data_IF_269931488409
#
_entry.id   IF_269931488409
#
_cell.length_a   1.000
_cell.length_b   1.000
_cell.length_c   1.000
_cell.angle_alpha   90.00
_cell.angle_beta   90.00
_cell.angle_gamma   90.00
#
_symmetry.space_group_name_H-M   'P 1'
#
loop_
_entity.id
_entity.type
_entity.pdbx_description
1 polymer ?
#
# COMPACT_ATOMS: atom_id res chain seq x y z
N UNK A 1 -26.39 25.42 21.02
CA UNK A 1 -25.02 25.26 20.65
C UNK A 1 -24.39 25.88 19.53
N UNK A 2 -23.97 26.84 19.49
CA UNK A 2 -22.79 26.99 18.14
C UNK A 2 -22.36 26.19 17.31
N UNK A 3 -22.26 26.34 16.20
CA UNK A 3 -20.78 25.32 15.61
C UNK A 3 -19.31 25.27 16.12
N UNK A 4 -19.49 26.21 16.94
CA UNK A 4 -17.55 26.54 17.50
C UNK A 4 -17.67 25.82 18.77
N UNK A 5 -18.52 25.20 19.70
CA UNK A 5 -18.25 24.34 20.71
C UNK A 5 -18.02 22.76 20.39
N UNK A 6 -17.63 22.39 19.33
CA UNK A 6 -17.41 20.77 19.23
C UNK A 6 -15.57 20.79 19.01
N UNK A 7 -15.21 20.45 20.18
CA UNK A 7 -13.66 20.12 20.65
C UNK A 7 -13.26 19.68 19.21
N UNK A 8 -12.39 20.60 18.87
CA UNK A 8 -11.31 20.13 17.39
C UNK A 8 -10.05 19.00 18.18
N UNK A 9 -10.28 17.56 17.50
CA UNK A 9 -9.85 16.91 18.15
C UNK A 9 -8.98 16.96 17.13
N UNK A 10 -7.41 17.26 17.87
CA UNK A 10 -5.89 16.72 16.45
C UNK A 10 -5.72 15.53 17.26
N UNK A 11 -5.73 14.34 16.11
CA UNK A 11 -6.20 13.27 16.27
C UNK A 11 -4.17 13.13 16.69
N UNK A 12 -3.80 12.47 17.65
CA UNK A 12 -2.54 12.13 17.96
C UNK A 12 -1.91 11.34 16.43
N UNK A 13 -0.71 11.65 16.14
CA UNK A 13 -0.05 10.80 14.75
C UNK A 13 -0.36 9.56 14.67
N UNK A 14 -0.50 8.95 15.86
CA UNK A 14 -1.20 7.95 15.85
C UNK A 14 -2.63 6.92 15.24
N UNK A 15 -3.52 8.09 15.35
CA UNK A 15 -4.86 8.24 15.23
C UNK A 15 -5.41 8.51 13.75
N UNK A 16 -4.60 8.83 12.59
CA UNK A 16 -4.33 9.38 11.69
C UNK A 16 -3.90 8.02 10.47
N UNK A 17 -3.34 6.64 10.99
CA UNK A 17 -2.85 6.05 10.31
C UNK A 17 -3.94 4.92 10.77
N UNK A 18 -4.64 4.07 9.34
CA UNK A 18 -5.62 2.65 9.30
C UNK A 18 -4.30 1.94 9.68
N UNK A 19 -3.57 1.32 10.60
CA UNK A 19 -2.84 0.21 10.51
C UNK A 19 -3.65 -1.17 10.72
N UNK A 20 -3.97 -2.03 9.75
CA UNK A 20 -4.03 -3.54 9.57
C UNK A 20 -3.48 -3.97 10.89
N UNK A 21 -3.76 -3.89 12.03
CA UNK A 21 -3.17 -4.88 13.03
C UNK A 21 -3.20 -6.40 12.68
N UNK A 22 -1.54 -6.63 12.37
CA UNK A 22 -1.04 -7.85 12.03
C UNK A 22 -0.89 -8.37 13.19
N UNK A 23 -1.38 -9.84 13.76
CA UNK A 23 -0.86 -10.62 14.85
C UNK A 23 -0.11 -11.63 14.38
N UNK A 24 0.81 -12.20 15.78
CA UNK A 24 2.05 -12.84 15.13
C UNK A 24 1.22 -13.98 14.98
N UNK A 25 0.20 -14.93 14.93
CA UNK A 25 -0.34 -16.13 14.65
C UNK A 25 -0.33 -16.09 13.27
N UNK A 26 -0.80 -14.77 12.68
CA UNK A 26 -1.26 -14.61 11.18
C UNK A 26 0.37 -14.32 10.22
N UNK A 27 1.07 -13.80 11.01
CA UNK A 27 2.80 -13.48 10.25
C UNK A 27 3.37 -15.00 10.31
N UNK A 28 2.95 -15.73 11.43
CA UNK A 28 3.62 -17.11 10.90
C UNK A 28 3.28 -17.98 10.56
N UNK A 29 1.72 -18.32 9.66
CA UNK A 29 0.81 -18.33 9.57
C UNK A 29 1.18 -18.24 7.74
N UNK A 30 1.71 -17.30 7.08
CA UNK A 30 2.45 -17.02 6.47
C UNK A 30 3.94 -17.45 6.04
N UNK A 31 5.09 -17.10 6.80
CA UNK A 31 6.39 -16.95 6.67
C UNK A 31 6.30 -18.47 6.94
N UNK A 32 5.38 -19.32 7.23
CA UNK A 32 5.04 -21.32 7.47
C UNK A 32 4.65 -21.40 5.62
N UNK A 33 4.32 -20.70 4.92
CA UNK A 33 3.70 -20.68 3.70
C UNK A 33 4.82 -19.82 2.51
N UNK A 34 5.80 -19.22 2.85
CA UNK A 34 6.90 -19.10 1.91
C UNK A 34 7.00 -17.38 2.26
N UNK A 35 6.09 -16.92 2.77
CA UNK A 35 6.57 -15.43 2.94
C UNK A 35 5.61 -14.77 1.59
N UNK A 36 6.04 -13.20 1.57
CA UNK A 36 5.71 -12.59 0.88
C UNK A 36 6.69 -12.42 -0.56
N UNK A 37 6.58 -12.52 -1.75
CA UNK A 37 7.51 -12.20 -2.49
C UNK A 37 7.53 -10.70 -3.07
N UNK A 38 6.27 -9.83 -3.54
CA UNK A 38 5.87 -8.70 -3.77
C UNK A 38 4.23 -8.54 -3.12
N UNK A 39 4.21 -7.21 -2.91
CA UNK A 39 2.99 -6.41 -2.74
C UNK A 39 2.87 -5.20 -4.46
N UNK A 40 1.17 -5.40 -4.33
CA UNK A 40 1.06 -5.06 -6.00
C UNK A 40 -0.26 -4.02 -5.67
N UNK A 41 0.02 -2.40 -5.46
CA UNK A 41 -0.97 -1.42 -5.36
C UNK A 41 -2.04 -1.06 -6.24
N UNK A 42 -3.39 -1.17 -6.09
CA UNK A 42 -4.43 -0.97 -7.21
C UNK A 42 -4.37 0.70 -6.96
N UNK A 43 -4.16 1.29 -5.84
CA UNK A 43 -4.26 2.57 -5.37
C UNK A 43 -3.75 2.82 -4.15
N UNK A 44 -3.25 4.21 -3.78
CA UNK A 44 -2.35 4.71 -2.66
C UNK A 44 -2.94 4.77 -1.25
N UNK A 45 -4.55 4.18 -1.06
CA UNK A 45 -5.20 4.43 0.20
C UNK A 45 -4.71 4.08 1.20
N UNK A 46 -4.04 2.66 1.28
CA UNK A 46 -3.27 2.28 2.50
C UNK A 46 -1.93 1.39 2.32
N UNK A 47 -1.13 2.79 1.70
CA UNK A 47 0.20 2.64 1.47
C UNK A 47 1.02 2.46 2.14
N UNK A 48 0.97 2.92 3.86
CA UNK A 48 1.56 3.06 5.23
C UNK A 48 1.04 1.65 5.51
N UNK A 49 0.44 0.75 5.55
CA UNK A 49 -0.14 -0.21 5.88
C UNK A 49 0.92 -1.21 4.51
N UNK A 50 0.46 -1.32 3.82
CA UNK A 50 1.61 -2.20 2.55
C UNK A 50 3.11 -2.15 2.76
N UNK A 51 3.33 -0.66 3.14
CA UNK A 51 5.14 -0.48 3.74
C UNK A 51 5.19 -1.21 5.14
N UNK A 52 4.42 -1.58 6.00
CA UNK A 52 4.69 -2.36 7.19
C UNK A 52 4.92 -3.98 7.07
N UNK A 53 3.91 -4.35 5.85
CA UNK A 53 3.70 -5.66 5.14
C UNK A 53 5.53 -5.88 4.76
N UNK A 54 5.87 -4.93 3.43
CA UNK A 54 7.10 -5.33 2.87
C UNK A 54 8.11 -4.97 3.97
N UNK A 55 8.35 -4.38 5.57
CA UNK A 55 8.78 -4.34 6.17
C UNK A 55 9.25 -5.48 6.48
N UNK A 56 8.36 -6.15 7.35
CA UNK A 56 7.93 -7.66 8.06
C UNK A 56 8.77 -8.90 7.07
N UNK A 57 8.25 -8.75 5.92
CA UNK A 57 8.35 -9.70 4.88
C UNK A 57 10.17 -9.35 4.12
N UNK A 58 9.97 -8.49 4.01
CA UNK A 58 11.38 -7.75 3.32
C UNK A 58 11.01 -7.44 1.70
N UNK A 59 9.71 -7.52 1.21
CA UNK A 59 9.53 -7.60 0.06
C UNK A 59 9.13 -6.22 -0.47
N UNK A 60 9.40 -5.62 -2.14
CA UNK A 60 8.92 -5.08 -2.31
C UNK A 60 7.07 -4.28 -2.60
N UNK A 61 7.03 -3.07 -2.36
CA UNK A 61 5.70 -2.53 -2.82
C UNK A 61 5.79 -1.51 -3.88
N UNK A 62 4.74 -2.59 -5.03
CA UNK A 62 4.87 -1.69 -6.38
C UNK A 62 3.41 -0.75 -6.16
N UNK A 63 3.91 0.38 -7.47
CA UNK A 63 2.93 1.52 -7.74
C UNK A 63 3.03 1.78 -8.53
N UNK A 64 2.02 2.38 -9.80
CA UNK A 64 1.74 2.92 -10.65
C UNK A 64 3.21 4.42 -10.80
N UNK A 65 3.86 4.56 -12.22
CA UNK A 65 4.33 5.79 -11.60
C UNK A 65 3.59 7.40 -11.64
N UNK A 66 2.43 6.96 -12.08
CA UNK A 66 1.04 8.13 -12.40
C UNK A 66 0.80 8.50 -10.93
N UNK A 67 0.77 7.57 -10.30
CA UNK A 67 0.18 7.99 -8.72
C UNK A 67 1.74 8.03 -7.93
N UNK A 68 2.72 8.37 -8.18
CA UNK A 68 4.16 8.85 -7.22
C UNK A 68 3.57 9.89 -6.55
N UNK A 69 2.80 10.82 -7.27
CA UNK A 69 2.66 12.16 -6.76
C UNK A 69 1.51 11.91 -5.35
N UNK A 70 0.88 11.16 -5.50
CA UNK A 70 0.24 10.69 -4.44
C UNK A 70 0.93 10.09 -2.64
N UNK A 71 1.83 9.89 -3.34
CA UNK A 71 2.83 8.99 -2.08
C UNK A 71 3.30 10.22 -1.01
N UNK A 72 2.68 10.34 0.45
CA UNK A 72 2.96 11.07 1.40
C UNK A 72 4.48 11.06 1.86
N UNK A 73 5.26 10.20 1.54
CA UNK A 73 6.45 9.31 2.45
C UNK A 73 7.37 8.39 1.63
N UNK A 74 8.49 9.11 2.18
CA UNK A 74 9.70 8.44 1.31
C UNK A 74 9.79 6.39 2.54
N UNK A 75 9.70 5.36 1.17
CA UNK A 75 9.90 4.16 1.61
C UNK A 75 11.22 3.46 0.80
N UNK A 76 12.41 2.76 1.13
CA UNK A 76 12.99 2.01 -0.20
C UNK A 76 12.21 0.86 -0.17
N UNK A 77 11.23 0.39 0.06
CA UNK A 77 10.65 -1.00 -0.13
C UNK A 77 9.01 -0.07 -1.19
N UNK A 78 9.41 0.67 -1.28
CA UNK A 78 7.91 1.68 -2.40
C UNK A 78 9.33 1.42 -3.67
N UNK A 79 8.46 0.80 -4.77
CA UNK A 79 8.83 0.76 -6.33
C UNK A 79 8.32 0.90 -6.88
N UNK A 80 8.21 2.11 -8.34
CA UNK A 80 7.50 2.56 -9.10
C UNK A 80 7.30 1.52 -10.35
N UNK A 81 6.61 1.31 -10.90
CA UNK A 81 6.77 0.85 -12.50
C UNK A 81 6.01 1.83 -13.55
N UNK A 82 5.90 1.48 -14.69
CA UNK A 82 5.87 2.56 -15.63
C UNK A 82 4.88 1.80 -16.80
N UNK A 83 4.21 2.19 -17.93
CA UNK A 83 3.64 2.00 -18.76
C UNK A 83 2.32 0.73 -18.30
N UNK A 84 1.87 0.31 -19.41
CA UNK A 84 0.23 -0.32 -19.57
C UNK A 84 0.49 -1.85 -18.62
N UNK A 85 1.40 -2.29 -18.80
CA UNK A 85 1.61 -3.77 -18.03
C UNK A 85 2.38 -3.58 -17.22
N UNK A 86 2.95 -4.43 -16.57
CA UNK A 86 4.00 -4.79 -15.32
C UNK A 86 4.08 -6.03 -14.75
N UNK A 87 5.35 -6.91 -15.24
CA UNK A 87 5.14 -8.20 -15.08
C UNK A 87 5.80 -8.36 -13.20
N UNK A 88 4.91 -8.82 -12.57
CA UNK A 88 5.40 -8.98 -11.25
C UNK A 88 6.30 -10.61 -10.78
N UNK A 89 5.57 -11.38 -11.87
CA UNK A 89 6.66 -12.71 -12.05
C UNK A 89 6.19 -13.33 -13.32
N UNK A 90 7.13 -14.32 -13.39
CA UNK A 90 6.37 -15.18 -14.39
C UNK A 90 4.94 -15.47 -14.88
N UNK A 91 3.84 -15.42 -14.24
CA UNK A 91 2.44 -15.90 -14.20
C UNK A 91 1.80 -14.85 -13.42
N UNK A 92 2.27 -13.46 -13.34
CA UNK A 92 1.29 -12.39 -12.50
C UNK A 92 1.86 -11.07 -13.36
N UNK A 93 0.41 -10.48 -14.04
CA UNK A 93 0.76 -9.05 -14.52
C UNK A 93 0.05 -8.16 -13.60
N UNK A 94 0.96 -7.06 -13.04
CA UNK A 94 -0.25 -5.87 -13.28
C UNK A 94 -0.43 -4.83 -14.67
N UNK A 95 -1.74 -4.46 -14.46
CA UNK A 95 -2.15 -3.91 -15.52
C UNK A 95 -2.67 -2.48 -15.24
N UNK A 96 -2.18 -1.56 -16.11
CA UNK A 96 -2.58 0.12 -15.31
C UNK A 96 -3.52 0.29 -16.43
N UNK A 97 -5.04 0.43 -15.69
CA UNK A 97 -6.17 0.54 -16.80
C UNK A 97 -6.97 1.81 -16.25
N UNK A 98 -6.27 2.63 -15.31
CA UNK A 98 -6.46 4.10 -15.01
C UNK A 98 -8.37 3.76 -14.57
N UNK A 99 -8.59 4.85 -13.47
CA UNK A 99 -10.05 5.07 -12.85
C UNK A 99 -10.14 6.30 -12.28
N UNK A 100 -10.24 6.55 -10.88
CA UNK A 100 -10.01 7.32 -10.37
C UNK A 100 -9.20 8.02 -9.93
N UNK A 101 -7.83 6.93 -10.19
CA UNK A 101 -6.16 7.22 -10.26
C UNK A 101 -5.73 7.27 -11.75
N UNK A 102 -4.96 7.81 -11.70
CA UNK A 102 -4.95 7.47 -13.39
C UNK A 102 -3.51 6.52 -13.38
N UNK A 103 -2.78 6.43 -12.27
CA UNK A 103 -2.13 4.72 -11.99
C UNK A 103 -3.42 3.78 -11.48
N UNK A 104 -4.20 3.59 -11.57
CA UNK A 104 -5.30 2.61 -11.32
C UNK A 104 -4.45 1.12 -11.85
N UNK A 105 -4.29 -0.07 -11.11
CA UNK A 105 -3.92 -0.92 -11.57
C UNK A 105 -4.72 -2.19 -10.91
N UNK A 106 -4.74 -3.61 -11.78
CA UNK A 106 -5.02 -4.87 -11.50
C UNK A 106 -4.76 -6.14 -12.01
N UNK A 107 -4.32 -6.96 -10.89
CA UNK A 107 -3.79 -8.04 -11.27
C UNK A 107 -4.41 -9.22 -12.53
N UNK A 108 -3.43 -9.94 -12.96
CA UNK A 108 -4.05 -10.51 -14.16
C UNK A 108 -2.67 -11.95 -14.24
#
# INVERSE_FOLDING_TARGET
>A
MSPEDIPYYEPSQESLLCTSFVDETTLDSIRKQGGIQAIAVTYPHELYSYVKWAVIFNSPVYIHERDKGLVAFDSEFIETWKGEEFALCTQIKSLRLGARYDGAAVLH
#
